data_IF_996172444149
#
_entry.id   IF_996172444149
#
_cell.length_a   1.000
_cell.length_b   1.000
_cell.length_c   1.000
_cell.angle_alpha   90.00
_cell.angle_beta   90.00
_cell.angle_gamma   90.00
#
_symmetry.space_group_name_H-M   'P 1'
#
loop_
_entity.id
_entity.type
_entity.pdbx_description
1 polymer ?
#
# COMPACT_ATOMS: atom_id res chain seq x y z
N UNK A 1 10.30 -3.48 16.32
CA UNK A 1 10.11 -3.01 17.57
C UNK A 1 9.47 -2.43 17.90
N UNK A 2 8.52 -1.86 17.12
CA UNK A 2 7.44 -0.86 17.50
C UNK A 2 5.77 -2.20 17.54
N UNK A 3 6.31 -2.91 17.34
CA UNK A 3 5.47 -4.52 17.23
C UNK A 3 5.24 -5.10 18.93
N UNK A 4 5.94 -4.94 19.88
CA UNK A 4 6.23 -5.60 20.94
C UNK A 4 5.43 -4.21 22.00
N UNK A 5 4.26 -3.55 22.04
CA UNK A 5 3.37 -2.86 22.25
C UNK A 5 2.34 -3.99 23.15
N UNK A 6 2.33 -4.31 24.16
CA UNK A 6 1.40 -4.71 25.28
C UNK A 6 0.69 -3.93 25.85
N UNK A 7 -0.67 -4.98 26.71
CA UNK A 7 -1.42 -4.24 27.05
C UNK A 7 -1.26 -3.23 28.18
N UNK A 8 -0.42 -3.35 28.55
CA UNK A 8 0.11 -2.27 29.60
C UNK A 8 0.59 -1.34 29.15
N UNK A 9 1.51 -0.86 27.89
CA UNK A 9 1.93 0.38 26.96
C UNK A 9 0.98 0.43 26.65
N UNK A 10 -0.32 0.44 25.84
CA UNK A 10 -1.71 0.71 25.36
C UNK A 10 -2.25 1.29 26.37
N UNK A 11 -2.96 0.88 27.83
CA UNK A 11 -2.99 1.40 28.69
C UNK A 11 -2.72 2.79 29.45
N UNK A 12 -1.10 2.43 29.30
CA UNK A 12 -0.40 4.01 29.47
C UNK A 12 -0.34 5.04 28.62
N UNK A 13 -0.45 5.04 27.61
CA UNK A 13 -1.01 5.92 26.07
C UNK A 13 -2.33 6.28 26.22
N UNK A 14 -3.25 5.44 26.60
CA UNK A 14 -4.79 6.28 26.93
C UNK A 14 -4.45 7.27 27.92
N UNK A 15 -4.17 6.59 29.27
CA UNK A 15 -3.64 7.89 30.73
C UNK A 15 -3.56 8.98 29.60
N UNK A 16 -1.87 9.06 28.66
CA UNK A 16 -1.06 10.08 28.52
C UNK A 16 -2.09 10.58 27.32
N UNK A 17 -2.95 10.10 26.36
CA UNK A 17 -3.56 10.64 25.66
C UNK A 17 -4.65 11.86 26.52
N UNK A 18 -5.67 11.50 27.36
CA UNK A 18 -6.43 11.71 28.67
C UNK A 18 -5.62 13.00 29.03
N UNK A 19 -4.60 12.52 29.18
CA UNK A 19 -3.89 13.98 30.06
C UNK A 19 -3.68 15.37 29.26
N UNK A 20 -3.33 14.97 27.93
CA UNK A 20 -2.97 16.03 27.05
C UNK A 20 -4.42 16.11 26.35
N UNK A 21 -4.92 15.76 25.99
CA UNK A 21 -6.26 16.38 25.40
C UNK A 21 -7.56 16.60 26.49
N UNK A 22 -7.25 15.72 27.73
CA UNK A 22 -8.73 15.73 28.40
C UNK A 22 -9.55 14.73 27.97
N UNK A 23 -9.98 13.87 29.02
CA UNK A 23 -11.05 12.49 29.08
C UNK A 23 -12.24 13.34 28.20
N UNK A 24 -12.69 14.18 28.71
CA UNK A 24 -13.85 14.77 28.24
C UNK A 24 -13.79 15.09 26.84
N UNK A 25 -12.60 15.43 26.19
CA UNK A 25 -12.34 15.98 25.04
C UNK A 25 -12.13 14.78 24.06
N UNK A 26 -11.43 13.93 24.37
CA UNK A 26 -10.86 12.30 23.54
C UNK A 26 -12.00 11.61 23.14
N UNK A 27 -13.54 11.85 23.78
CA UNK A 27 -14.80 11.00 22.66
C UNK A 27 -14.95 11.66 21.50
N UNK A 28 -14.54 13.39 21.58
CA UNK A 28 -15.03 14.17 20.67
C UNK A 28 -14.07 14.28 19.40
N UNK A 29 -13.23 14.38 19.90
CA UNK A 29 -11.84 14.37 18.93
C UNK A 29 -11.40 13.34 18.20
N UNK A 30 -12.05 12.02 18.61
CA UNK A 30 -11.71 11.04 18.07
C UNK A 30 -13.41 10.94 16.89
N UNK A 31 -14.42 10.76 17.18
CA UNK A 31 -15.65 11.08 16.64
C UNK A 31 -15.11 12.35 14.99
N UNK A 32 -14.74 13.10 15.57
CA UNK A 32 -14.21 14.39 14.59
C UNK A 32 -13.11 13.50 13.39
N UNK A 33 -11.92 13.21 13.79
CA UNK A 33 -10.78 12.10 13.76
C UNK A 33 -11.29 11.21 12.44
N UNK A 34 -12.38 9.99 13.02
CA UNK A 34 -12.94 9.35 12.03
C UNK A 34 -13.96 10.18 11.18
N UNK A 35 -14.83 10.89 11.74
CA UNK A 35 -15.29 12.04 10.15
C UNK A 35 -14.55 12.17 9.12
N UNK A 36 -13.14 12.51 9.96
CA UNK A 36 -12.20 13.14 8.68
C UNK A 36 -11.46 12.01 7.85
N UNK A 37 -11.51 11.12 8.27
CA UNK A 37 -10.94 9.65 7.56
C UNK A 37 -11.82 9.30 6.50
N UNK A 38 -12.97 9.01 7.16
CA UNK A 38 -14.45 8.75 6.10
C UNK A 38 -14.46 9.75 4.56
N UNK A 39 -14.31 11.29 4.73
CA UNK A 39 -13.81 12.48 4.01
C UNK A 39 -12.95 12.18 3.03
N UNK A 40 -11.86 11.98 4.00
CA UNK A 40 -10.10 11.50 2.96
C UNK A 40 -10.57 10.24 1.93
N UNK A 41 -11.24 8.99 2.24
CA UNK A 41 -11.32 7.81 1.77
C UNK A 41 -12.37 8.36 0.49
N UNK A 42 -13.65 9.09 0.96
CA UNK A 42 -14.45 9.19 -0.18
C UNK A 42 -14.11 9.96 -1.00
N UNK A 43 -12.76 11.39 -0.96
CA UNK A 43 -12.17 12.04 -2.17
C UNK A 43 -11.52 11.27 -2.62
N UNK A 44 -10.78 10.07 -2.13
CA UNK A 44 -9.66 9.45 -3.18
C UNK A 44 -10.71 8.45 -3.34
N UNK A 45 -11.54 7.72 -3.32
CA UNK A 45 -12.28 6.72 -4.29
C UNK A 45 -13.17 7.61 -5.15
N UNK A 46 -13.57 8.73 -5.18
CA UNK A 46 -13.98 10.20 -5.95
C UNK A 46 -13.32 10.36 -7.31
N UNK A 47 -12.17 10.74 -7.04
CA UNK A 47 -11.04 10.48 -7.85
C UNK A 47 -10.78 10.13 -8.51
N UNK A 48 -10.64 8.66 -7.60
CA UNK A 48 -10.50 7.59 -8.55
C UNK A 48 -11.38 6.69 -9.52
N UNK A 49 -12.58 7.42 -9.50
CA UNK A 49 -13.98 6.90 -10.19
C UNK A 49 -13.62 7.95 -11.26
N UNK A 50 -13.38 9.35 -11.29
CA UNK A 50 -13.15 9.86 -12.28
C UNK A 50 -12.43 9.79 -13.49
N UNK A 51 -11.01 9.44 -12.66
CA UNK A 51 -9.89 9.06 -12.98
C UNK A 51 -10.22 7.90 -14.43
N UNK A 52 -10.97 6.55 -13.34
CA UNK A 52 -11.37 5.38 -14.22
C UNK A 52 -12.54 6.27 -15.84
N UNK A 53 -13.00 6.92 -15.34
CA UNK A 53 -14.35 7.42 -16.12
C UNK A 53 -13.27 7.70 -17.43
N UNK A 54 -12.28 8.92 -17.36
CA UNK A 54 -11.95 9.42 -18.39
C UNK A 54 -10.62 9.48 -19.29
N UNK A 55 -9.91 8.19 -18.65
CA UNK A 55 -8.62 7.98 -18.90
C UNK A 55 -8.48 6.88 -20.08
N UNK A 56 -9.64 6.23 -20.07
CA UNK A 56 -9.81 5.21 -21.28
C UNK A 56 -8.94 4.13 -20.96
N UNK A 57 -9.02 2.72 -21.57
CA UNK A 57 -8.91 1.70 -21.55
C UNK A 57 -7.29 1.40 -21.28
N UNK A 58 -6.89 0.37 -19.56
CA UNK A 58 -5.71 0.90 -19.27
C UNK A 58 -5.44 1.27 -17.90
N UNK A 59 -6.54 1.84 -17.10
CA UNK A 59 -7.49 2.28 -16.09
C UNK A 59 -8.64 1.50 -15.37
N UNK A 60 -9.11 0.66 -16.01
CA UNK A 60 -10.33 0.08 -15.43
C UNK A 60 -10.08 -0.95 -14.37
N UNK A 61 -8.84 -1.77 -14.11
CA UNK A 61 -9.09 -2.25 -12.75
C UNK A 61 -7.91 -1.72 -11.85
N UNK A 62 -8.05 0.02 -11.56
CA UNK A 62 -7.46 0.66 -10.70
C UNK A 62 -8.53 0.91 -9.16
N UNK A 63 -8.17 -0.50 -8.42
CA UNK A 63 -9.21 -0.68 -7.61
C UNK A 63 -8.81 0.16 -6.29
N UNK A 64 -9.98 0.89 -5.47
CA UNK A 64 -9.14 1.50 -4.24
C UNK A 64 -8.41 0.68 -3.26
N UNK A 65 -8.54 -0.21 -2.99
CA UNK A 65 -7.62 -1.42 -2.49
C UNK A 65 -6.39 -0.85 -2.89
N UNK A 66 -5.92 -1.10 -4.12
CA UNK A 66 -5.13 -1.11 -4.53
C UNK A 66 -3.77 0.21 -4.44
N UNK A 67 -5.15 1.37 -4.01
CA UNK A 67 -3.86 2.46 -3.17
C UNK A 67 -3.20 2.11 -1.73
N UNK A 68 -3.29 1.12 -1.42
CA UNK A 68 -2.43 0.95 -0.60
C UNK A 68 -0.97 0.79 -0.94
N UNK A 69 -0.07 1.34 -0.71
CA UNK A 69 1.27 1.58 -1.24
C UNK A 69 2.00 0.32 -1.23
N UNK A 70 1.41 -0.26 0.00
CA UNK A 70 2.27 -1.78 -0.38
C UNK A 70 1.40 -2.75 -1.54
N UNK A 71 0.24 -3.02 -1.69
CA UNK A 71 -0.33 -3.22 -2.78
C UNK A 71 0.11 -3.02 -4.07
N UNK A 72 -0.37 -1.40 -4.14
CA UNK A 72 0.22 -0.94 -5.47
C UNK A 72 1.97 -1.01 -6.13
N UNK A 73 2.50 -1.18 -5.22
CA UNK A 73 4.30 -1.58 -5.26
C UNK A 73 4.20 -3.11 -5.43
N UNK A 74 3.60 -3.97 -4.94
CA UNK A 74 3.25 -5.23 -5.64
C UNK A 74 2.85 -5.42 -6.55
N UNK A 75 1.72 -4.91 -6.83
CA UNK A 75 1.43 -4.96 -8.51
C UNK A 75 1.98 -4.62 -9.28
N UNK A 76 2.84 -3.25 -9.35
CA UNK A 76 3.73 -2.66 -10.39
C UNK A 76 5.03 -3.52 -10.32
N UNK A 77 5.38 -3.81 -9.22
CA UNK A 77 7.18 -4.93 -8.99
C UNK A 77 6.23 -6.37 -9.56
N UNK A 78 4.85 -7.16 -9.50
CA UNK A 78 4.69 -8.32 -9.77
C UNK A 78 4.51 -8.06 -11.99
N UNK A 79 4.18 -7.07 -12.22
CA UNK A 79 3.75 -6.81 -13.73
C UNK A 79 5.37 -6.36 -14.28
N UNK A 80 6.11 -5.82 -13.37
CA UNK A 80 7.56 -5.89 -14.60
C UNK A 80 8.53 -7.38 -14.40
N UNK A 81 7.72 -8.18 -13.09
CA UNK A 81 8.56 -9.24 -12.96
C UNK A 81 7.59 -10.24 -14.41
N UNK A 82 6.68 -9.93 -14.67
CA UNK A 82 6.11 -10.70 -15.23
C UNK A 82 6.36 -10.51 -16.86
N UNK A 83 6.77 -9.47 -17.09
CA UNK A 83 7.30 -8.94 -18.18
C UNK A 83 8.56 -9.18 -19.14
N UNK A 84 9.31 -9.74 -17.71
CA UNK A 84 10.18 -10.48 -18.11
C UNK A 84 10.27 -11.99 -18.45
N UNK A 85 9.35 -12.70 -18.56
CA UNK A 85 9.09 -14.41 -18.31
C UNK A 85 7.91 -15.13 -19.74
N UNK A 86 9.13 -15.18 -21.13
CA UNK A 86 8.52 -15.96 -21.94
C UNK A 86 8.86 -17.57 -21.55
N UNK A 87 7.48 -18.18 -20.92
CA UNK A 87 7.76 -19.84 -20.70
C UNK A 87 8.40 -20.43 -21.56
N UNK A 88 9.56 -20.94 -21.46
CA UNK A 88 10.38 -21.96 -22.11
C UNK A 88 11.77 -22.41 -21.49
N UNK A 89 11.67 -23.29 -21.00
CA UNK A 89 12.70 -24.55 -21.13
C UNK A 89 14.14 -23.81 -20.66
N UNK A 90 14.61 -25.02 -19.49
CA UNK A 90 15.51 -26.28 -19.52
C UNK A 90 16.78 -25.94 -19.63
N UNK A 91 17.41 -26.28 -18.37
CA UNK A 91 19.08 -26.85 -18.88
C UNK A 91 20.23 -25.92 -19.27
N UNK A 92 20.85 -25.90 -18.47
CA UNK A 92 22.17 -25.57 -18.41
C UNK A 92 22.66 -26.22 -19.87
N UNK A 93 23.21 -25.55 -20.90
CA UNK A 93 24.37 -25.51 -21.98
C UNK A 93 25.04 -24.60 -21.96
N UNK A 94 26.23 -24.89 -21.65
CA UNK A 94 27.68 -25.02 -21.63
C UNK A 94 27.76 -23.95 -22.83
N UNK A 95 28.00 -22.84 -22.78
CA UNK A 95 28.75 -21.93 -23.65
C UNK A 95 30.23 -21.91 -22.91
N UNK A 96 30.75 -22.66 -24.37
CA UNK A 96 32.57 -22.24 -24.27
C UNK A 96 32.66 -21.36 -24.85
N UNK A 97 33.34 -20.49 -23.67
CA UNK A 97 34.40 -19.32 -24.56
C UNK A 97 35.23 -19.60 -25.52
N UNK A 98 34.91 -19.22 -26.74
CA UNK A 98 35.99 -19.36 -27.93
C UNK A 98 36.63 -18.34 -27.48
N UNK A 99 38.28 -18.41 -27.20
CA UNK A 99 39.64 -17.60 -26.86
C UNK A 99 40.29 -16.96 -28.20
N UNK A 100 40.08 -17.12 -29.29
CA UNK A 100 39.95 -16.63 -30.54
C UNK A 100 39.51 -15.51 -30.89
N UNK A 101 39.73 -14.01 -29.94
CA UNK A 101 38.96 -13.06 -30.53
C UNK A 101 40.02 -12.14 -30.36
N UNK A 102 41.18 -12.21 -30.18
CA UNK A 102 42.76 -10.99 -30.60
C UNK A 102 43.27 -11.70 -31.71
#
# INVERSE_FOLDING_TARGET
MFFDIGLGEIFGLAVLAMFLVGPERLPKVAGEAAKWVKKIRELANSATSELKENLGPGFEDLQPKDLNPKTFVKKQISELLDEDNPKAKANTSKAMIDPDLL
#
